data_IF_063735476691
#
_entry.id   IF_063735476691
#
_cell.length_a   1.000
_cell.length_b   1.000
_cell.length_c   1.000
_cell.angle_alpha   90.00
_cell.angle_beta   90.00
_cell.angle_gamma   90.00
#
_symmetry.space_group_name_H-M   'P 1'
#
loop_
_entity.id
_entity.type
_entity.pdbx_description
1 polymer ?
#
# COMPACT_ATOMS: atom_id res chain seq x y z
N UNK A 1 -6.91 -8.21 -13.11
CA UNK A 1 -5.84 -7.67 -13.97
C UNK A 1 -4.58 -7.99 -13.22
N UNK A 2 -3.18 -8.16 -13.67
CA UNK A 2 -2.01 -9.04 -12.87
C UNK A 2 -0.96 -7.70 -12.93
N UNK A 3 -0.40 -7.62 -11.41
CA UNK A 3 0.76 -6.88 -11.86
C UNK A 3 2.21 -7.68 -11.10
N UNK A 4 3.72 -7.22 -11.83
CA UNK A 4 4.85 -7.82 -11.41
C UNK A 4 5.86 -6.87 -11.07
N UNK A 5 6.39 -7.27 -10.08
CA UNK A 5 8.06 -7.01 -9.76
C UNK A 5 8.37 -6.28 -10.83
N UNK A 6 9.78 -6.05 -11.45
CA UNK A 6 10.73 -5.68 -12.53
C UNK A 6 11.22 -7.32 -13.14
N UNK A 7 11.79 -7.63 -11.51
CA UNK A 7 12.40 -9.19 -12.36
C UNK A 7 11.14 -10.53 -12.70
N UNK A 8 9.87 -10.12 -12.35
CA UNK A 8 9.31 -11.05 -12.32
C UNK A 8 9.19 -12.52 -11.43
N UNK A 9 9.46 -12.43 -10.46
CA UNK A 9 10.03 -12.97 -9.39
C UNK A 9 8.26 -12.94 -8.75
N UNK A 10 7.34 -11.96 -8.35
CA UNK A 10 6.48 -11.83 -7.48
C UNK A 10 5.42 -11.29 -8.56
N UNK A 11 4.18 -11.65 -8.66
CA UNK A 11 2.95 -11.97 -9.41
C UNK A 11 2.05 -11.17 -8.37
N UNK A 12 1.33 -10.44 -8.30
CA UNK A 12 0.00 -9.97 -7.85
C UNK A 12 -1.03 -9.58 -8.80
N UNK A 13 -2.25 -10.14 -8.23
CA UNK A 13 -3.51 -9.93 -8.87
C UNK A 13 -4.47 -9.34 -8.23
N UNK A 14 -5.57 -8.53 -8.93
CA UNK A 14 -6.70 -7.68 -8.58
C UNK A 14 -7.92 -7.66 -9.78
N UNK A 15 -9.13 -7.58 -8.99
CA UNK A 15 -10.68 -7.21 -10.03
C UNK A 15 -9.86 -6.78 -11.10
N UNK A 16 -10.28 -6.98 -12.23
CA UNK A 16 -10.06 -6.41 -14.05
C UNK A 16 -10.93 -5.04 -13.70
N UNK A 17 -12.07 -4.85 -13.07
CA UNK A 17 -12.74 -3.61 -12.92
C UNK A 17 -12.02 -2.78 -11.41
N UNK A 18 -10.92 -3.13 -10.37
CA UNK A 18 -10.38 -2.16 -9.76
C UNK A 18 -10.19 -0.69 -10.33
N UNK A 19 -10.76 0.08 -9.69
CA UNK A 19 -10.11 1.63 -9.80
C UNK A 19 -9.16 2.30 -9.39
N UNK A 20 -8.02 2.35 -10.30
CA UNK A 20 -7.31 3.15 -9.53
C UNK A 20 -7.09 4.38 -9.69
N UNK A 21 -8.17 5.26 -10.26
CA UNK A 21 -8.34 6.65 -10.22
C UNK A 21 -7.86 7.10 -9.26
N UNK A 22 -8.13 6.63 -7.77
CA UNK A 22 -7.95 6.92 -6.33
C UNK A 22 -6.76 6.92 -5.89
N UNK A 23 -5.36 6.95 -6.70
CA UNK A 23 -4.27 6.53 -6.49
C UNK A 23 -3.59 7.80 -5.71
N UNK A 24 -3.30 7.50 -4.99
CA UNK A 24 -2.36 8.80 -4.19
C UNK A 24 -1.60 8.40 -4.09
N UNK A 25 -0.07 9.40 -3.90
CA UNK A 25 1.39 9.06 -2.78
C UNK A 25 0.82 9.79 -1.51
N UNK A 26 1.66 8.86 -0.58
CA UNK A 26 2.24 9.46 1.10
C UNK A 26 3.31 10.21 1.47
N UNK A 27 3.35 11.21 2.22
CA UNK A 27 4.48 11.97 2.65
C UNK A 27 5.41 11.95 3.85
N UNK A 28 4.65 10.73 4.46
CA UNK A 28 5.66 10.15 5.47
C UNK A 28 7.12 9.66 5.40
N UNK A 29 7.92 9.97 6.66
CA UNK A 29 9.09 9.27 6.46
C UNK A 29 9.72 8.19 5.50
N UNK A 30 8.42 7.28 5.24
CA UNK A 30 9.29 6.07 4.25
C UNK A 30 8.65 6.07 3.37
N UNK A 31 7.15 6.25 3.23
CA UNK A 31 6.74 6.63 1.69
C UNK A 31 7.04 7.74 0.97
N UNK A 32 7.64 8.92 0.52
CA UNK A 32 8.12 9.70 0.83
C UNK A 32 9.50 9.49 -0.32
N UNK A 33 10.05 8.43 0.48
CA UNK A 33 11.10 7.74 -0.09
C UNK A 33 10.70 6.79 -1.58
N UNK A 34 9.97 5.97 -1.16
CA UNK A 34 9.53 5.47 -1.89
C UNK A 34 8.60 5.61 -3.40
N UNK A 35 7.93 6.85 -3.30
CA UNK A 35 7.67 7.83 -4.17
C UNK A 35 6.52 6.70 -5.06
N UNK A 36 5.81 5.84 -4.88
CA UNK A 36 5.00 5.15 -5.27
C UNK A 36 3.40 5.39 -5.01
N UNK A 37 2.87 5.88 -6.31
CA UNK A 37 1.25 6.09 -6.45
C UNK A 37 0.65 4.86 -6.35
N UNK A 38 -0.06 4.90 -5.36
CA UNK A 38 -0.82 3.72 -4.62
C UNK A 38 -2.26 3.68 -4.91
N UNK A 39 -3.34 3.07 -4.89
CA UNK A 39 -4.76 2.52 -4.96
C UNK A 39 -4.39 2.29 -3.52
N UNK A 40 -5.98 2.04 -3.23
CA UNK A 40 -6.90 1.87 -1.87
C UNK A 40 -7.77 0.23 -2.47
N UNK A 41 -7.53 -0.91 -1.79
CA UNK A 41 -8.40 -2.64 -2.55
C UNK A 41 -8.94 -2.95 -1.36
N UNK A 42 -9.82 -3.64 -1.20
CA UNK A 42 -10.06 -4.56 0.09
C UNK A 42 -9.24 -5.78 0.14
N UNK A 43 -8.83 -6.37 1.15
CA UNK A 43 -7.90 -7.20 1.55
C UNK A 43 -8.46 -8.55 0.68
N UNK A 44 -9.84 -8.69 0.41
CA UNK A 44 -10.31 -9.36 -0.48
C UNK A 44 -9.43 -9.99 -1.81
N UNK A 45 -9.30 -8.61 -2.71
CA UNK A 45 -9.15 -8.75 -3.17
C UNK A 45 -7.86 -8.56 -4.02
N UNK A 46 -6.67 -8.92 -3.04
CA UNK A 46 -5.44 -8.82 -3.40
C UNK A 46 -4.98 -10.20 -3.22
N UNK A 47 -4.27 -10.78 -4.44
CA UNK A 47 -4.11 -11.97 -4.75
C UNK A 47 -2.61 -12.15 -4.93
N UNK A 48 -1.77 -13.07 -4.04
CA UNK A 48 -0.23 -13.17 -4.49
C UNK A 48 0.16 -14.69 -5.44
N UNK A 49 -0.20 -14.41 -6.35
CA UNK A 49 -0.48 -15.92 -7.83
C UNK A 49 0.88 -16.11 -7.63
N UNK A 50 2.07 -15.50 -7.91
CA UNK A 50 3.59 -16.13 -7.66
C UNK A 50 4.46 -15.11 -6.39
N UNK A 51 5.61 -16.19 -5.68
CA UNK A 51 6.81 -15.56 -5.40
C UNK A 51 6.19 -14.92 -3.98
N UNK A 52 5.51 -15.50 -3.05
CA UNK A 52 5.14 -15.32 -1.64
C UNK A 52 6.10 -15.28 -0.98
N UNK A 53 7.36 -16.19 -1.20
CA UNK A 53 9.06 -16.37 -0.91
C UNK A 53 9.49 -15.11 -0.86
N UNK A 54 9.04 -14.89 -2.37
CA UNK A 54 10.12 -13.40 -2.80
C UNK A 54 9.81 -12.26 -2.31
N UNK A 55 8.76 -12.25 -1.34
CA UNK A 55 8.67 -11.04 -0.50
C UNK A 55 8.97 -11.03 0.55
N UNK A 56 9.54 -9.51 0.60
CA UNK A 56 10.09 -9.32 2.16
C UNK A 56 9.44 -8.06 3.11
N UNK A 57 9.03 -8.66 4.07
CA UNK A 57 8.15 -7.73 4.71
C UNK A 57 8.82 -6.82 5.72
N UNK A 58 8.42 -5.47 5.59
CA UNK A 58 9.15 -4.58 6.28
C UNK A 58 7.96 -3.76 7.37
N UNK A 59 8.31 -3.34 8.70
CA UNK A 59 7.74 -3.05 9.48
C UNK A 59 8.35 -2.35 10.58
N UNK A 60 7.96 -0.81 11.05
CA UNK A 60 8.06 0.24 11.60
C UNK A 60 6.90 1.14 12.53
N UNK A 61 7.19 1.69 13.50
CA UNK A 61 6.41 2.33 14.30
C UNK A 61 5.59 1.56 15.33
N UNK A 62 4.13 1.56 14.96
CA UNK A 62 3.68 1.22 15.64
C UNK A 62 3.24 -0.86 15.14
N UNK A 63 3.83 -0.71 13.91
CA UNK A 63 4.24 -2.03 12.88
C UNK A 63 2.77 -2.64 12.92
N UNK A 64 1.83 -1.68 12.20
CA UNK A 64 0.30 -1.85 11.40
C UNK A 64 0.16 -2.26 10.42
N UNK A 65 1.37 -1.08 9.95
CA UNK A 65 1.43 -1.24 8.37
C UNK A 65 2.19 -2.36 8.03
N UNK A 66 1.98 -3.39 6.90
CA UNK A 66 2.99 -4.55 6.33
C UNK A 66 3.41 -4.04 5.12
N UNK A 67 4.90 -3.33 4.91
CA UNK A 67 4.99 -3.45 3.30
C UNK A 67 6.15 -4.30 2.83
N UNK A 68 5.26 -4.73 2.00
CA UNK A 68 6.12 -5.95 0.96
C UNK A 68 6.84 -5.80 -0.34
N UNK A 69 7.89 -6.02 -0.48
CA UNK A 69 8.88 -5.71 -1.43
C UNK A 69 9.70 -6.72 -2.04
N UNK A 70 9.89 -7.07 -3.39
CA UNK A 70 10.83 -8.03 -4.02
C UNK A 70 12.19 -8.12 -3.27
N UNK A 71 12.34 -8.81 -2.83
CA UNK A 71 13.77 -9.49 -1.88
C UNK A 71 14.85 -9.37 -3.44
N UNK A 72 14.55 -9.74 -4.39
CA UNK A 72 15.55 -9.25 -5.23
C UNK A 72 15.46 -7.92 -5.99
N UNK A 73 14.58 -7.36 -7.08
CA UNK A 73 14.51 -6.38 -7.33
C UNK A 73 14.37 -5.02 -6.43
N UNK A 74 14.11 -5.29 -5.19
CA UNK A 74 13.53 -3.94 -4.48
C UNK A 74 12.51 -3.32 -4.41
N UNK A 75 11.69 -3.72 -5.64
CA UNK A 75 10.81 -3.10 -6.29
C UNK A 75 9.04 -3.32 -5.46
N UNK A 76 8.63 -1.96 -4.57
CA UNK A 76 7.46 -2.54 -3.91
C UNK A 76 6.55 -2.84 -4.56
N UNK A 77 5.92 -3.73 -4.05
CA UNK A 77 4.19 -4.27 -4.59
C UNK A 77 3.28 -3.45 -4.34
N UNK A 78 3.09 -3.95 -3.08
CA UNK A 78 2.05 -3.32 -2.08
C UNK A 78 2.11 -3.42 -0.15
N UNK A 79 1.40 -2.96 0.17
CA UNK A 79 1.53 -2.95 1.80
C UNK A 79 -0.29 -3.20 1.92
N UNK A 80 -0.29 -3.93 3.59
CA UNK A 80 -1.42 -3.41 4.01
C UNK A 80 -1.29 -2.02 4.86
N UNK A 81 -2.79 -1.21 4.91
CA UNK A 81 -2.59 0.10 5.64
C UNK A 81 -2.63 -0.08 7.18
N UNK A 82 -1.94 1.17 7.37
CA UNK A 82 -1.73 1.53 8.72
C UNK A 82 -3.08 2.19 9.11
N UNK A 83 -4.18 3.24 8.90
CA UNK A 83 -4.85 3.53 8.56
C UNK A 83 -6.22 2.91 8.63
N UNK A 84 -6.48 1.56 7.49
CA UNK A 84 -7.08 0.70 7.87
C UNK A 84 -6.89 -0.54 7.74
N UNK A 85 -6.07 -2.06 8.31
CA UNK A 85 -6.22 -3.08 7.92
C UNK A 85 -6.66 -4.27 7.44
N UNK A 86 -7.83 -3.55 6.95
CA UNK A 86 -8.81 -4.50 5.83
C UNK A 86 -8.25 -4.08 4.54
N UNK A 87 -7.55 -3.19 4.00
CA UNK A 87 -7.16 -2.58 2.94
C UNK A 87 -5.25 -2.91 2.40
N UNK A 88 -5.42 -3.22 1.51
CA UNK A 88 -4.16 -2.92 1.11
C UNK A 88 -3.78 -1.85 0.03
N UNK A 89 -2.67 -1.26 -0.07
CA UNK A 89 -2.32 -0.02 -0.78
C UNK A 89 -1.36 -1.08 -1.79
N UNK A 90 -1.65 -0.97 -3.30
CA UNK A 90 -0.93 -1.67 -4.39
C UNK A 90 -0.22 -0.71 -5.40
N UNK A 91 0.91 -1.02 -5.36
CA UNK A 91 1.73 0.02 -6.63
C UNK A 91 1.05 -0.19 -7.88
N UNK A 92 0.20 1.11 -8.23
CA UNK A 92 -0.30 0.98 -9.77
C UNK A 92 0.50 0.63 -10.58
N UNK A 93 1.83 1.31 -10.72
CA UNK A 93 2.55 1.14 -11.86
C UNK A 93 3.51 -0.45 -11.66
N UNK A 94 3.35 -1.34 -10.82
CA UNK A 94 3.43 -2.12 -11.17
C UNK A 94 2.72 -2.85 -12.34
N UNK A 95 1.14 -2.65 -13.39
CA UNK A 95 0.59 -3.59 -13.79
C UNK A 95 0.55 -2.65 -15.08
N UNK A 96 1.27 -3.97 -16.20
CA UNK A 96 1.62 -3.60 -17.45
C UNK A 96 0.97 -2.57 -18.58
N UNK A 97 -0.45 -2.38 -17.90
CA UNK A 97 -1.45 -1.53 -18.42
C UNK A 97 -1.58 -0.47 -17.98
N UNK A 98 -0.67 0.23 -17.15
CA UNK A 98 -0.77 1.52 -16.56
C UNK A 98 -0.07 2.49 -17.17
N UNK A 99 -0.05 3.41 -18.04
CA UNK A 99 0.85 4.33 -18.04
C UNK A 99 0.94 5.49 -17.01
N UNK A 100 2.80 5.47 -16.75
CA UNK A 100 2.92 6.50 -15.52
C UNK A 100 2.85 7.49 -15.75
N UNK A 101 2.16 8.60 -17.12
CA UNK A 101 1.97 9.34 -17.30
C UNK A 101 0.42 10.18 -16.76
N UNK A 102 -0.44 9.25 -15.85
CA UNK A 102 -1.74 9.28 -16.01
C UNK A 102 -1.31 9.92 -14.11
N UNK A 103 -0.08 9.47 -13.81
CA UNK A 103 -0.12 9.11 -12.16
C UNK A 103 0.71 10.36 -11.80
N UNK A 104 1.61 11.00 -12.87
CA UNK A 104 2.78 12.03 -12.32
C UNK A 104 1.93 12.73 -11.56
N UNK A 105 0.85 13.21 -11.46
CA UNK A 105 0.38 14.29 -10.57
C UNK A 105 -0.92 13.98 -10.03
N UNK A 106 -0.46 12.85 -8.66
CA UNK A 106 -1.49 12.51 -7.85
C UNK A 106 -1.66 13.39 -6.79
N UNK A 107 -2.72 13.28 -6.05
CA UNK A 107 -2.85 13.76 -4.74
C UNK A 107 -1.70 12.98 -3.48
N UNK A 108 -0.97 14.04 -2.81
CA UNK A 108 -0.40 13.92 -1.80
C UNK A 108 -1.04 13.67 -0.54
N UNK A 109 -1.43 12.46 -0.06
CA UNK A 109 -1.79 12.25 1.42
C UNK A 109 -0.93 12.67 2.40
N UNK A 110 -0.93 13.41 3.69
CA UNK A 110 -0.66 14.27 4.85
C UNK A 110 -0.14 12.27 5.32
N UNK A 111 0.91 12.13 5.34
CA UNK A 111 1.07 11.14 6.26
C UNK A 111 2.34 11.27 7.38
N UNK A 112 2.47 12.79 7.09
CA UNK A 112 3.41 13.45 8.94
C UNK A 112 2.25 13.76 10.18
N UNK A 113 1.04 13.69 9.38
CA UNK A 113 -0.14 13.90 10.76
C UNK A 113 -1.08 12.37 10.68
N UNK A 114 -0.35 11.52 10.95
CA UNK A 114 -1.69 10.38 10.39
C UNK A 114 -2.28 10.46 11.81
N UNK A 115 -3.40 9.82 10.89
CA UNK A 115 -5.16 10.34 12.04
C UNK A 115 -4.66 9.31 13.06
N UNK A 116 -4.21 7.77 13.24
CA UNK A 116 -3.85 6.93 14.29
C UNK A 116 -2.81 7.37 14.83
N UNK A 117 -2.14 8.91 14.96
CA UNK A 117 -0.98 9.32 15.62
C UNK A 117 -1.68 10.09 16.81
N UNK A 118 -2.65 10.88 16.58
CA UNK A 118 -3.77 11.64 17.77
C UNK A 118 -4.72 10.90 18.64
N UNK A 119 -3.95 11.02 19.73
CA UNK A 119 -4.11 10.12 21.50
C UNK A 119 -5.79 10.77 21.58
N UNK A 120 -6.36 12.22 21.08
CA UNK A 120 -7.40 12.35 21.35
C UNK A 120 -8.78 11.58 20.27
N UNK A 121 -8.40 10.56 19.87
CA UNK A 121 -9.67 9.98 18.76
C UNK A 121 -9.35 8.28 19.72
N UNK A 122 -8.19 8.32 20.69
CA UNK A 122 -7.95 6.80 21.17
C UNK A 122 -8.50 7.17 22.35
N UNK A 123 -9.46 8.29 23.10
CA UNK A 123 -9.58 8.23 24.69
C UNK A 123 -10.84 8.04 24.53
N UNK A 124 -11.50 8.05 23.42
CA UNK A 124 -13.03 8.16 23.27
C UNK A 124 -13.85 6.41 23.05
N UNK A 125 -12.32 5.79 22.90
CA UNK A 125 -13.02 3.82 23.40
C UNK A 125 -12.68 3.32 25.11
N UNK A 126 -12.19 3.73 25.58
CA UNK A 126 -11.80 3.68 26.90
C UNK A 126 -12.95 3.98 28.14
N UNK A 127 -13.79 5.00 27.74
CA UNK A 127 -14.63 5.48 28.37
C UNK A 127 -16.45 4.62 28.28
N UNK A 128 -16.40 3.21 27.71
CA UNK A 128 -17.72 2.45 27.68
C UNK A 128 -17.72 1.36 28.65
N UNK A 129 -16.47 0.82 29.26
CA UNK A 129 -16.12 -0.29 30.40
C UNK A 129 -16.59 -0.04 31.58
N UNK A 130 -16.60 0.92 32.23
CA UNK A 130 -16.98 0.80 33.65
C UNK A 130 -18.57 1.25 33.88
#
# INVERSE_FOLDING_TARGET
MTGTCHCGAVHISVPADTDFTTARRCDCSFCRRRWAPNAGIAEHDLRIDKGADMLTLYQFHTAVAEHYFCRNCGIYTHHRRRSDPSEFGVNVTCFDHIDMADYNCVDIHDGRNHPRDDDSLNKTKDRTDQ
#
